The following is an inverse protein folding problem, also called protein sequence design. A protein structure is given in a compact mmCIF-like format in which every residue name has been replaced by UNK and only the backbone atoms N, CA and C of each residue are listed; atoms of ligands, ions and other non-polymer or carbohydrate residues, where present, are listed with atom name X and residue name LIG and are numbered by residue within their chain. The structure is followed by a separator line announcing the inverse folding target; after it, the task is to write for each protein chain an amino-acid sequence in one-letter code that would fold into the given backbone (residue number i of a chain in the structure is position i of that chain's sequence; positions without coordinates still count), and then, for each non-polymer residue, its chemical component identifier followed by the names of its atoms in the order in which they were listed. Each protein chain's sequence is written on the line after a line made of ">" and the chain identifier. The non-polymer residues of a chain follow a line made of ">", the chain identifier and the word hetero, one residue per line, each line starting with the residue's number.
data_IF_121987506731
#
_entry.id   IF_121987506731
#
_cell.length_a   1.000
_cell.length_b   1.000
_cell.length_c   1.000
_cell.angle_alpha   90.00
_cell.angle_beta   90.00
_cell.angle_gamma   90.00
#
_symmetry.space_group_name_H-M   'P 1'
#
loop_
_entity.id
_entity.type
_entity.pdbx_description
1 polymer ?
#
# COMPACT_ATOMS: atom_id res chain seq x y z
N UNK A 1 -11.06 -7.58 -19.95
CA UNK A 1 -11.97 -6.35 -19.09
C UNK A 1 -12.03 -6.43 -17.56
N UNK A 2 -11.48 -4.66 -17.35
CA UNK A 2 -11.63 -4.48 -15.99
C UNK A 2 -13.19 -4.80 -15.25
N UNK A 3 -12.83 -5.39 -13.91
CA UNK A 3 -13.61 -6.04 -12.92
C UNK A 3 -14.12 -4.61 -12.32
N UNK A 4 -15.57 -4.67 -11.65
CA UNK A 4 -15.83 -3.47 -10.66
C UNK A 4 -15.37 -3.68 -9.16
N UNK A 5 -15.25 -3.08 -8.34
CA UNK A 5 -15.07 -2.89 -6.92
C UNK A 5 -15.85 -3.55 -5.97
N UNK A 6 -17.05 -3.91 -6.37
CA UNK A 6 -17.90 -4.52 -5.91
C UNK A 6 -17.38 -5.90 -6.24
N UNK A 7 -17.10 -6.76 -7.47
CA UNK A 7 -16.86 -7.87 -7.92
C UNK A 7 -15.22 -7.99 -7.05
N UNK A 8 -14.25 -7.40 -6.65
CA UNK A 8 -13.13 -7.54 -6.23
C UNK A 8 -13.67 -7.76 -4.59
N UNK A 9 -14.46 -6.77 -3.84
CA UNK A 9 -15.22 -7.15 -2.71
C UNK A 9 -15.45 -8.40 -2.29
N UNK A 10 -16.15 -9.40 -3.21
CA UNK A 10 -16.64 -10.59 -3.19
C UNK A 10 -15.67 -11.41 -3.20
N UNK A 11 -14.75 -11.30 -4.24
CA UNK A 11 -14.00 -12.39 -4.00
C UNK A 11 -12.75 -12.05 -3.03
N UNK A 12 -12.56 -11.46 -2.29
CA UNK A 12 -11.65 -11.06 -1.02
C UNK A 12 -12.68 -11.81 -0.10
N UNK A 13 -14.00 -11.79 0.17
CA UNK A 13 -14.62 -11.85 1.35
C UNK A 13 -14.78 -13.88 1.21
N UNK A 14 -14.43 -14.16 0.05
CA UNK A 14 -13.94 -15.83 -0.17
C UNK A 14 -13.00 -16.37 0.37
N UNK A 15 -11.89 -15.18 0.38
CA UNK A 15 -10.53 -15.04 0.73
C UNK A 15 -9.79 -15.51 1.81
N UNK A 16 -10.93 -14.29 2.60
CA UNK A 16 -10.27 -13.50 3.75
C UNK A 16 -9.77 -13.97 5.27
N UNK A 17 -10.26 -15.27 5.14
CA UNK A 17 -9.37 -15.87 6.64
C UNK A 17 -8.32 -16.64 5.83
N UNK A 18 -8.01 -16.82 4.68
CA UNK A 18 -6.90 -16.88 4.59
C UNK A 18 -5.69 -16.21 3.90
N UNK A 19 -5.82 -14.69 3.94
CA UNK A 19 -5.38 -13.65 3.88
C UNK A 19 -4.84 -13.40 4.79
N UNK A 20 -4.08 -13.98 5.77
CA UNK A 20 -3.35 -13.32 6.63
C UNK A 20 -1.89 -13.01 6.29
N UNK A 21 -1.41 -11.67 7.21
CA UNK A 21 -0.41 -11.39 6.93
C UNK A 21 1.02 -12.18 6.69
N UNK A 22 0.87 -13.70 7.79
CA UNK A 22 1.87 -14.48 8.16
C UNK A 22 1.71 -15.36 7.09
N UNK A 23 0.20 -15.53 6.62
CA UNK A 23 0.52 -16.60 5.42
C UNK A 23 0.84 -15.89 3.90
N UNK A 24 0.70 -14.85 3.71
CA UNK A 24 0.66 -14.28 2.89
C UNK A 24 2.71 -14.09 2.24
N UNK A 25 3.21 -14.01 3.93
CA UNK A 25 4.77 -13.66 3.70
C UNK A 25 5.17 -15.18 3.33
N UNK A 26 4.76 -15.97 3.75
CA UNK A 26 5.58 -17.63 3.52
C UNK A 26 5.12 -18.18 2.01
N UNK A 27 4.06 -17.84 1.81
CA UNK A 27 3.59 -18.39 0.20
C UNK A 27 3.77 -17.30 -0.97
N UNK A 28 4.22 -16.14 -0.68
CA UNK A 28 4.31 -15.09 -1.93
C UNK A 28 5.81 -15.28 -1.87
N UNK A 29 6.01 -14.46 -3.55
CA UNK A 29 7.96 -15.03 -3.73
C UNK A 29 8.10 -13.37 -3.07
N UNK A 30 9.30 -13.45 -2.22
CA UNK A 30 9.72 -12.46 -1.35
C UNK A 30 11.22 -12.02 -2.03
N UNK A 31 11.07 -10.46 -2.59
CA UNK A 31 12.44 -9.67 -2.44
C UNK A 31 13.02 -8.96 -1.34
N UNK A 32 14.42 -8.73 -1.81
CA UNK A 32 14.83 -7.86 -1.14
C UNK A 32 15.52 -6.31 -0.85
N UNK A 33 13.95 -6.09 -1.79
CA UNK A 33 14.32 -4.57 -2.28
C UNK A 33 12.76 -4.36 -2.53
N UNK A 34 11.50 -3.29 -2.36
CA UNK A 34 10.97 -2.93 -2.71
C UNK A 34 10.93 -2.54 -4.03
N UNK A 35 9.70 -2.92 -5.06
CA UNK A 35 9.28 -2.53 -5.92
C UNK A 35 8.84 -1.76 -6.80
N UNK A 36 9.21 -0.59 -7.48
CA UNK A 36 9.14 0.44 -7.82
C UNK A 36 7.99 -0.10 -8.69
N UNK A 37 6.56 0.59 -9.04
CA UNK A 37 5.78 0.97 -9.95
C UNK A 37 4.60 -0.37 -9.00
N UNK A 38 4.64 -0.94 -8.24
CA UNK A 38 3.89 -1.26 -7.72
C UNK A 38 3.76 -1.81 -6.39
N UNK A 39 2.48 -2.37 -5.79
CA UNK A 39 2.30 -2.40 -4.50
C UNK A 39 3.28 -3.39 -3.61
N UNK A 40 3.39 -2.76 -2.48
CA UNK A 40 4.52 -4.70 -1.32
C UNK A 40 3.66 -3.84 -0.61
N UNK A 41 4.00 -5.44 -0.07
CA UNK A 41 3.53 -5.78 1.39
C UNK A 41 4.93 -6.03 2.21
N UNK A 42 4.74 -5.92 3.56
CA UNK A 42 6.40 -6.02 4.04
C UNK A 42 5.86 -5.77 5.94
N UNK A 43 6.83 -6.45 7.25
CA UNK A 43 6.76 -6.05 8.07
C UNK A 43 7.50 -4.80 8.16
N UNK A 44 7.21 -3.82 9.33
CA UNK A 44 7.35 -2.51 9.63
C UNK A 44 7.40 -1.68 11.01
N UNK A 45 8.34 -1.69 11.72
CA UNK A 45 8.24 -0.95 13.06
C UNK A 45 9.23 0.20 13.44
N UNK A 46 7.57 1.27 13.11
CA UNK A 46 8.31 2.70 12.86
C UNK A 46 9.26 2.97 14.12
N UNK A 47 10.24 3.52 13.43
CA UNK A 47 11.23 4.89 14.76
C UNK A 47 10.42 5.62 16.02
N UNK A 48 9.22 6.24 15.01
CA UNK A 48 8.79 7.16 15.98
C UNK A 48 7.14 6.36 16.77
N UNK A 49 7.24 5.33 16.88
CA UNK A 49 5.68 4.57 17.24
C UNK A 49 5.62 4.86 18.79
N UNK A 50 6.55 5.35 19.75
CA UNK A 50 6.31 5.66 20.83
C UNK A 50 5.41 6.75 20.98
N UNK A 51 5.53 8.03 20.01
CA UNK A 51 4.72 9.46 19.90
C UNK A 51 3.65 9.19 18.81
N UNK A 52 3.82 8.29 18.02
CA UNK A 52 2.81 8.40 16.69
C UNK A 52 1.29 8.28 17.59
N UNK A 53 0.22 9.24 17.23
CA UNK A 53 -0.82 8.44 17.61
C UNK A 53 -1.57 6.94 17.21
N UNK A 54 -0.89 6.74 15.64
CA UNK A 54 -1.52 5.58 15.60
C UNK A 54 -0.35 4.52 14.36
N UNK A 55 0.08 3.75 13.97
CA UNK A 55 0.75 3.38 12.41
C UNK A 55 0.36 1.45 12.29
N UNK A 56 0.25 1.71 11.05
CA UNK A 56 0.37 -0.14 10.34
C UNK A 56 2.10 -0.62 10.65
N UNK A 57 1.48 -1.61 11.28
CA UNK A 57 3.05 -2.73 11.37
C UNK A 57 2.69 -3.92 9.94
N UNK A 58 2.27 -3.77 9.01
CA UNK A 58 1.82 -4.34 7.95
C UNK A 58 1.11 -3.35 6.90
N UNK A 59 1.77 -2.69 6.30
CA UNK A 59 1.73 -1.58 5.29
C UNK A 59 1.63 -2.32 3.67
N UNK A 60 0.74 -1.72 2.60
CA UNK A 60 0.70 -2.00 1.85
C UNK A 60 1.58 -0.50 0.89
N UNK A 61 2.06 -0.79 0.53
CA UNK A 61 3.04 0.62 0.06
C UNK A 61 3.07 0.58 -1.58
N UNK A 62 3.06 1.78 -2.23
CA UNK A 62 3.54 1.99 -3.60
C UNK A 62 4.57 2.78 -3.46
N UNK A 63 5.71 2.59 -3.35
CA UNK A 63 6.97 3.32 -3.36
C UNK A 63 6.92 4.44 -4.38
N UNK A 64 7.37 5.58 -4.11
CA UNK A 64 7.86 6.80 -4.83
C UNK A 64 8.66 7.20 -5.04
N UNK A 65 9.40 8.01 -4.04
CA UNK A 65 10.82 8.57 -4.07
C UNK A 65 11.73 7.95 -3.19
N UNK A 66 12.81 7.63 -3.30
CA UNK A 66 14.09 7.01 -2.25
C UNK A 66 14.68 8.49 -1.43
N UNK A 67 14.75 8.26 -0.33
CA UNK A 67 15.48 9.20 0.43
C UNK A 67 16.49 8.42 1.28
N UNK A 68 17.39 9.32 1.98
CA UNK A 68 18.70 9.08 2.23
C UNK A 68 18.17 7.91 3.82
N UNK A 69 18.59 6.82 3.64
CA UNK A 69 18.18 5.52 4.36
C UNK A 69 16.65 4.94 4.34
N UNK A 70 16.35 4.87 3.44
CA UNK A 70 14.60 4.44 3.18
C UNK A 70 13.74 5.04 1.53
N UNK A 71 12.59 5.54 2.08
CA UNK A 71 11.92 5.76 0.86
C UNK A 71 10.46 6.89 1.51
N UNK A 72 9.97 6.99 0.12
CA UNK A 72 8.60 7.66 0.90
C UNK A 72 7.74 7.09 -0.05
N UNK A 73 6.30 6.65 0.44
CA UNK A 73 6.08 5.75 -0.10
C UNK A 73 3.46 5.82 0.48
N UNK A 74 3.08 5.40 -0.45
CA UNK A 74 1.92 5.35 0.07
C UNK A 74 1.14 4.34 0.52
N UNK A 75 1.16 4.11 1.60
CA UNK A 75 0.06 3.23 2.44
C UNK A 75 -1.22 3.40 2.38
N UNK A 76 -1.61 2.40 1.71
CA UNK A 76 -2.73 2.06 1.12
C UNK A 76 -3.73 2.04 2.11
N UNK A 77 -3.61 1.14 3.14
CA UNK A 77 -4.41 0.85 4.32
C UNK A 77 -4.84 1.99 4.84
N UNK A 78 -4.29 3.35 5.49
CA UNK A 78 -5.10 4.43 5.45
C UNK A 78 -6.06 4.66 4.80
N UNK A 79 -6.76 4.35 3.96
CA UNK A 79 -7.91 4.49 3.60
C UNK A 79 -8.99 3.30 3.42
N UNK A 80 -10.29 3.88 3.19
CA UNK A 80 -10.93 2.24 3.57
C UNK A 80 -11.15 1.49 2.46
N UNK A 81 -11.28 0.40 2.09
CA UNK A 81 -11.10 -0.38 0.98
C UNK A 81 -11.61 0.21 -0.56
N UNK A 82 -12.88 0.71 -0.22
CA UNK A 82 -13.76 1.26 -1.44
C UNK A 82 -12.88 2.62 -2.14
N UNK A 83 -12.50 3.47 -1.27
CA UNK A 83 -11.41 4.30 -1.49
C UNK A 83 -9.89 4.16 -2.50
N UNK A 84 -9.14 3.08 -1.75
CA UNK A 84 -8.24 2.50 -2.07
C UNK A 84 -8.30 1.84 -3.65
N UNK A 85 -9.50 1.45 -3.42
CA UNK A 85 -9.92 0.79 -5.28
C UNK A 85 -9.90 2.36 -6.59
N UNK A 86 -10.33 3.15 -5.67
CA UNK A 86 -10.47 4.54 -6.11
C UNK A 86 -9.15 5.16 -6.52
N UNK A 87 -8.39 5.25 -5.43
CA UNK A 87 -7.10 6.02 -5.60
C UNK A 87 -6.02 4.90 -6.95
N UNK A 88 -6.63 3.85 -6.05
CA UNK A 88 -5.55 3.09 -7.70
C UNK A 88 -6.06 3.23 -8.93
N UNK A 89 -7.59 3.10 -9.41
CA UNK A 89 -7.82 3.63 -10.30
C UNK A 89 -7.41 4.79 -10.99
N UNK A 90 -7.14 5.59 -10.00
CA UNK A 90 -7.06 7.24 -10.47
C UNK A 90 -4.99 7.33 -10.99
N UNK A 91 -4.48 6.37 -10.15
CA UNK A 91 -3.18 6.25 -10.38
C UNK A 91 -2.77 5.32 -11.52
N UNK A 92 -3.77 4.49 -12.51
CA UNK A 92 -3.72 3.53 -13.49
C UNK A 92 -2.70 4.32 -14.58
N UNK A 93 -3.97 5.37 -14.78
CA UNK A 93 -2.45 6.30 -16.16
C UNK A 93 -1.28 6.73 -15.56
N UNK A 94 -0.36 6.77 -14.56
CA UNK A 94 0.44 7.21 -13.94
C UNK A 94 1.29 6.08 -14.32
N UNK A 95 0.51 4.49 -14.23
CA UNK A 95 1.34 3.14 -14.64
C UNK A 95 1.23 2.95 -16.17
N UNK A 96 1.05 3.73 -16.78
CA UNK A 96 0.82 3.52 -18.22
C UNK A 96 2.40 2.99 -19.29
N UNK A 97 2.96 3.87 -18.10
CA UNK A 97 4.53 3.33 -18.85
C UNK A 97 5.08 2.08 -18.80
N UNK A 98 4.18 1.20 -17.71
CA UNK A 98 5.03 0.00 -17.15
C UNK A 98 4.21 -1.14 -18.76
N UNK A 99 3.01 -0.74 -19.44
CA UNK A 99 3.00 -1.43 -20.87
C UNK A 99 4.04 -1.71 -21.60
N UNK A 100 5.41 -0.35 -21.91
CA UNK A 100 5.86 -0.53 -22.29
C UNK A 100 7.14 -1.32 -22.45
N UNK A 101 7.04 -2.62 -20.55
CA UNK A 101 7.99 -2.83 -20.22
C UNK A 101 9.32 -2.41 -19.59
N UNK A 102 9.14 -0.93 -19.13
CA UNK A 102 9.94 -0.06 -18.74
C UNK A 102 9.81 0.69 -17.25
N UNK A 103 9.49 -0.42 -16.71
CA UNK A 103 9.27 -0.02 -15.49
C UNK A 103 9.87 0.54 -14.37
N UNK A 104 10.95 0.46 -14.38
CA UNK A 104 11.96 1.53 -13.46
C UNK A 104 11.83 3.42 -13.80
N UNK A 105 11.20 3.22 -15.10
CA UNK A 105 11.10 4.97 -15.34
C UNK A 105 9.80 5.08 -15.06
N UNK A 106 8.76 4.36 -14.87
CA UNK A 106 7.47 5.11 -14.68
C UNK A 106 6.91 5.38 -13.46
N UNK A 107 7.96 5.55 -12.30
CA UNK A 107 7.52 5.06 -11.17
C UNK A 107 7.00 6.41 -11.09
N UNK A 108 5.97 7.10 -9.97
CA UNK A 108 5.51 7.65 -9.33
C UNK A 108 5.89 8.68 -8.80
N UNK A 109 6.22 10.09 -9.13
CA UNK A 109 7.15 10.29 -8.06
C UNK A 109 6.46 11.15 -6.85
N UNK A 110 6.93 11.61 -5.69
CA UNK A 110 6.02 12.25 -4.59
C UNK A 110 5.47 13.58 -5.35
N UNK A 111 6.36 14.48 -5.74
CA UNK A 111 5.78 15.94 -6.49
C UNK A 111 4.69 15.14 -7.33
N UNK A 112 4.46 14.50 -8.31
CA UNK A 112 3.43 14.46 -8.95
C UNK A 112 1.90 14.44 -8.14
N UNK A 113 2.00 13.74 -6.80
CA UNK A 113 1.00 13.32 -5.56
C UNK A 113 1.00 13.89 -4.99
N UNK A 114 1.69 14.34 -4.32
CA UNK A 114 1.41 14.84 -3.02
C UNK A 114 0.12 15.91 -2.37
N UNK A 115 -0.14 16.59 -3.58
CA UNK A 115 -1.09 17.60 -3.42
C UNK A 115 -2.50 16.90 -3.44
N UNK A 116 -2.92 15.67 -3.98
CA UNK A 116 -3.92 15.02 -4.44
C UNK A 116 -4.61 14.83 -2.82
N UNK A 117 -5.95 14.91 -2.73
CA UNK A 117 -6.03 15.24 -0.91
C UNK A 117 -6.21 13.57 -0.48
N UNK A 118 -6.47 12.69 -1.39
CA UNK A 118 -6.87 11.40 -0.70
C UNK A 118 -5.36 10.87 -0.93
N UNK A 119 -4.07 11.09 -1.34
CA UNK A 119 -3.48 10.53 -1.36
C UNK A 119 -2.49 11.29 -0.24
N UNK A 120 -2.79 12.20 0.42
CA UNK A 120 -1.75 13.09 1.52
C UNK A 120 -2.03 12.14 3.15
N UNK A 121 -2.87 11.06 2.88
CA UNK A 121 -3.13 10.32 4.45
C UNK A 121 -2.60 9.20 4.37
N UNK A 122 -1.83 8.66 2.84
CA UNK A 122 -1.48 7.85 2.78
C UNK A 122 0.46 7.56 2.41
N UNK A 123 0.90 9.19 3.06
CA UNK A 123 2.24 9.58 2.74
C UNK A 123 2.87 8.94 3.73
N UNK A 124 3.61 8.00 3.62
CA UNK A 124 4.74 7.70 5.03
C UNK A 124 6.31 7.68 4.65
N UNK A 125 7.40 7.83 5.33
CA UNK A 125 8.54 7.61 5.07
C UNK A 125 9.29 6.21 5.27
N UNK A 126 9.73 5.47 5.17
CA UNK A 126 9.75 4.05 5.68
C UNK A 126 11.51 4.26 5.58
N UNK A 127 11.78 3.78 6.66
CA UNK A 127 13.36 3.60 6.62
C UNK A 127 13.98 1.94 6.68
N UNK A 128 15.18 1.49 5.71
CA UNK A 128 15.12 0.06 5.46
C UNK A 128 16.12 -0.08 7.35
N UNK A 129 16.08 0.46 7.55
CA UNK A 129 16.67 -0.27 9.33
C UNK A 129 15.53 -0.95 10.23
N UNK A 130 14.31 -0.03 9.95
CA UNK A 130 13.24 -0.67 11.09
C UNK A 130 12.14 -1.28 10.19
N UNK A 131 12.40 -1.93 8.88
CA UNK A 131 11.80 -2.92 7.88
C UNK A 131 12.17 -4.35 8.26
N UNK A 132 10.96 -5.50 9.23
CA UNK A 132 11.72 -6.40 9.72
C UNK A 132 11.09 -7.24 8.48
N UNK A 133 10.96 -7.53 7.34
CA UNK A 133 11.00 -8.56 6.47
C UNK A 133 11.68 -8.37 5.31
N UNK A 134 11.34 -9.35 4.33
CA UNK A 134 11.93 -8.83 2.43
C UNK A 134 10.08 -8.13 2.78
N UNK A 135 9.98 -8.29 0.89
CA UNK A 135 9.33 -7.48 0.78
C UNK A 135 8.28 -8.86 -0.69
N UNK A 136 7.11 -8.25 -0.49
CA UNK A 136 6.10 -9.36 -1.16
C UNK A 136 5.54 -8.14 -1.85
N UNK A 137 6.43 -8.23 -3.10
CA UNK A 137 5.43 -7.48 -4.68
C UNK A 137 4.29 -8.12 -5.04
N UNK A 138 3.51 -7.20 -4.90
CA UNK A 138 1.71 -7.68 -5.65
C UNK A 138 1.77 -7.52 -7.30
N UNK A 139 1.72 -8.10 -7.58
CA UNK A 139 1.54 -7.90 -9.53
C UNK A 139 0.63 -6.97 -9.73
N UNK A 140 0.67 -6.29 -11.27
CA UNK A 140 -0.10 -5.43 -11.53
C UNK A 140 -1.76 -6.32 -11.37
N UNK A 141 -1.64 -7.29 -12.41
CA UNK A 141 -2.73 -8.07 -12.07
C UNK A 141 -3.81 -8.48 -10.62
N UNK A 142 -2.89 -8.66 -9.84
CA UNK A 142 -3.61 -8.60 -8.73
C UNK A 142 -3.87 -7.42 -7.42
N UNK A 143 -3.20 -6.15 -8.03
CA UNK A 143 -2.99 -5.14 -7.51
C UNK A 143 -4.68 -4.88 -6.90
N UNK A 144 -5.83 -4.41 -7.86
CA UNK A 144 -7.41 -4.20 -7.31
C UNK A 144 -7.35 -5.93 -6.14
N UNK A 145 -6.70 -6.70 -6.73
CA UNK A 145 -7.34 -7.38 -5.48
C UNK A 145 -7.09 -7.33 -4.19
N UNK A 146 -6.20 -6.93 -4.07
CA UNK A 146 -4.88 -6.82 -3.09
C UNK A 146 -5.62 -5.10 -1.86
N UNK A 147 -5.62 -4.38 -2.80
CA UNK A 147 -6.50 -3.36 -1.93
C UNK A 147 -7.48 -3.80 -0.95
N UNK A 148 -8.35 -4.61 -1.23
CA UNK A 148 -9.72 -5.41 -0.35
C UNK A 148 -9.41 -6.05 0.62
N UNK A 149 -7.74 -6.22 0.51
CA UNK A 149 -7.50 -7.23 1.39
C UNK A 149 -7.60 -6.74 2.98
N UNK A 150 -8.25 -7.29 3.84
CA UNK A 150 -7.92 -7.10 5.46
C UNK A 150 -7.02 -7.17 6.29
N UNK A 151 -5.58 -6.76 5.52
CA UNK A 151 -4.72 -7.29 6.43
C UNK A 151 -3.77 -6.12 7.05
N UNK A 152 -3.96 -4.69 6.70
CA UNK A 152 -3.87 -4.09 7.87
C UNK A 152 -3.97 -4.56 9.13
N UNK A 153 -2.39 -3.90 10.02
CA UNK A 153 -2.29 -4.40 11.49
C UNK A 153 -2.10 -2.66 12.17
N UNK A 154 -3.23 -2.07 12.25
CA UNK A 154 -3.07 -1.03 13.04
C UNK A 154 -2.31 -1.09 13.99
N UNK A 155 -1.62 -0.16 14.93
CA UNK A 155 -2.14 -0.38 16.68
C UNK A 155 -2.29 0.93 16.97
N UNK A 156 -2.41 1.08 18.53
CA UNK A 156 -2.93 2.03 18.82
C UNK A 156 -4.75 2.95 19.01
N UNK A 157 -4.77 2.46 17.67
CA UNK A 157 -6.46 2.53 16.78
C UNK A 157 -6.77 1.54 16.33
N UNK A 158 -7.97 1.28 16.21
CA UNK A 158 -8.41 0.54 15.13
C UNK A 158 -8.55 1.18 13.45
N UNK A 159 -8.80 0.24 12.68
CA UNK A 159 -8.53 0.53 11.22
C UNK A 159 -9.77 1.95 11.21
N UNK A 160 -11.09 1.62 12.03
CA UNK A 160 -11.92 2.70 11.45
C UNK A 160 -12.00 3.83 12.06
N UNK A 161 -11.31 4.28 13.02
CA UNK A 161 -10.40 5.49 13.51
C UNK A 161 -9.79 6.26 12.75
N UNK A 162 -8.65 5.33 12.46
CA UNK A 162 -8.00 6.00 11.40
C UNK A 162 -8.30 6.14 9.87
N UNK A 163 -9.37 5.48 9.54
CA UNK A 163 -9.88 5.45 8.06
C UNK A 163 -11.28 7.13 8.51
N UNK A 164 -11.61 7.25 9.37
CA UNK A 164 -13.03 9.05 9.62
C UNK A 164 -11.19 9.96 9.78
N UNK A 165 -10.19 9.62 10.58
CA UNK A 165 -9.63 10.90 10.37
C UNK A 165 -8.60 11.10 8.82
N UNK A 166 -8.37 9.89 8.19
CA UNK A 166 -8.12 10.18 6.66
C UNK A 166 -9.03 10.68 5.71
N UNK A 167 -9.91 10.21 6.08
CA UNK A 167 -11.43 10.85 5.26
C UNK A 167 -11.37 12.47 5.27
N UNK A 168 -11.61 12.99 7.02
CA UNK A 168 -11.70 14.48 7.08
C UNK A 168 -10.67 15.50 6.36
N UNK A 169 -9.83 15.22 5.73
CA UNK A 169 -8.73 15.87 4.73
C UNK A 169 -8.94 15.94 3.40
N UNK A 170 -10.56 15.02 2.84
CA UNK A 170 -10.35 14.83 1.39
C UNK A 170 -11.66 15.82 0.98
#
# INVERSE_FOLDING_TARGET
>A
TRKSGAWYRQAVASIADKARAGVLMRKGQLLGRPSGGRLNLFFYDPKFKKTLPYYDTFPLVLPLDTIKGGFVGMNFHYLPPAMRFTLLSRLDRFLVGDKLGRTSKYQISYNSVKNIPMVKPTLHKYLYSHIRSQFLRIDATEAALAVYLPVQQFKKQPATTVWSRSRRGI
#
